data_IF_839589081940
#
_entry.id   IF_839589081940
#
_cell.length_a   1.000
_cell.length_b   1.000
_cell.length_c   1.000
_cell.angle_alpha   90.00
_cell.angle_beta   90.00
_cell.angle_gamma   90.00
#
_symmetry.space_group_name_H-M   'P 1'
#
loop_
_entity.id
_entity.type
_entity.pdbx_description
1 polymer ?
#
# COMPACT_ATOMS: atom_id res chain seq x y z
N UNK A 1 -17.09 -1.57 3.11
CA UNK A 1 -17.02 -0.50 2.32
C UNK A 1 -17.21 1.01 3.05
N UNK A 2 -16.90 2.01 3.21
CA UNK A 2 -16.63 3.03 3.92
C UNK A 2 -17.57 3.42 4.09
N UNK A 3 -18.22 3.93 5.21
CA UNK A 3 -20.30 4.59 5.54
C UNK A 3 -20.06 5.11 7.11
N UNK A 4 -20.56 5.67 7.02
CA UNK A 4 -21.39 5.92 8.56
C UNK A 4 -22.17 4.66 9.26
N UNK A 5 -21.05 3.88 10.03
CA UNK A 5 -21.68 3.19 10.86
C UNK A 5 -20.95 2.93 11.92
N UNK A 6 -21.58 1.91 13.14
CA UNK A 6 -20.57 1.45 14.15
C UNK A 6 -20.45 0.26 13.80
N UNK A 7 -18.89 -0.23 14.05
CA UNK A 7 -18.48 -1.64 13.73
C UNK A 7 -16.99 -1.78 14.44
N UNK A 8 -16.25 -3.26 15.03
CA UNK A 8 -15.86 -3.37 15.99
C UNK A 8 -14.29 -3.88 15.27
N UNK A 9 -13.40 -2.97 15.54
CA UNK A 9 -12.16 -3.03 15.03
C UNK A 9 -11.71 -3.66 16.97
N UNK A 10 -10.49 -4.96 16.54
CA UNK A 10 -9.74 -6.09 17.95
C UNK A 10 -10.63 -6.27 18.75
N UNK A 11 -12.03 -6.49 18.43
CA UNK A 11 -12.86 -6.73 19.77
C UNK A 11 -13.43 -5.58 20.66
N UNK A 12 -13.19 -4.25 19.88
CA UNK A 12 -13.89 -2.89 20.58
C UNK A 12 -14.78 -2.14 19.31
N UNK A 13 -15.85 -1.84 19.82
CA UNK A 13 -16.68 -1.15 18.73
C UNK A 13 -16.48 0.68 18.62
N UNK A 14 -15.97 0.31 17.49
CA UNK A 14 -16.04 1.92 16.81
C UNK A 14 -16.85 2.96 16.38
N UNK A 15 -17.09 4.02 16.09
CA UNK A 15 -17.53 4.88 15.18
C UNK A 15 -16.65 5.15 13.87
N UNK A 16 -17.06 4.02 12.59
CA UNK A 16 -16.11 3.89 11.44
C UNK A 16 -15.34 5.26 11.25
N UNK A 17 -16.11 6.26 10.88
CA UNK A 17 -15.91 7.58 10.45
C UNK A 17 -15.13 8.18 11.91
N UNK A 18 -15.18 8.25 13.02
CA UNK A 18 -14.63 9.44 13.79
C UNK A 18 -13.02 8.44 13.90
N UNK A 19 -13.38 7.16 14.15
CA UNK A 19 -12.36 6.46 14.37
C UNK A 19 -11.46 6.94 13.67
N UNK A 20 -11.57 6.71 11.95
CA UNK A 20 -10.95 6.79 10.91
C UNK A 20 -10.63 8.33 10.75
N UNK A 21 -11.05 9.23 11.02
CA UNK A 21 -10.20 10.51 11.40
C UNK A 21 -9.76 10.76 12.25
N UNK A 22 -9.34 10.61 13.66
CA UNK A 22 -8.22 10.45 14.94
C UNK A 22 -7.39 9.04 14.53
N UNK A 23 -7.48 8.39 13.37
CA UNK A 23 -6.31 7.40 13.77
C UNK A 23 -5.91 7.22 11.75
N UNK A 24 -5.64 8.50 11.47
CA UNK A 24 -4.94 8.47 10.29
C UNK A 24 -3.56 8.61 10.02
N UNK A 25 -2.72 8.79 10.87
CA UNK A 25 -1.20 8.42 11.08
C UNK A 25 -1.40 6.87 11.13
N UNK A 26 -2.17 6.12 10.94
CA UNK A 26 -2.10 4.33 10.39
C UNK A 26 -2.65 4.04 9.41
N UNK A 27 -3.68 4.95 8.82
CA UNK A 27 -4.73 4.45 7.87
C UNK A 27 -4.41 5.15 6.65
N UNK A 28 -5.10 3.89 5.68
CA UNK A 28 -5.20 4.16 4.19
C UNK A 28 -6.60 4.18 3.79
N UNK A 29 -7.32 5.18 2.76
CA UNK A 29 -8.58 4.82 2.30
C UNK A 29 -8.10 4.20 1.10
N UNK A 30 -8.63 3.22 0.30
CA UNK A 30 -7.98 3.17 -1.28
C UNK A 30 -9.99 2.32 -1.34
N UNK A 31 -9.98 2.55 -2.76
CA UNK A 31 -11.09 2.24 -3.64
C UNK A 31 -11.25 0.41 -3.37
N UNK A 32 -12.33 -0.01 -3.85
CA UNK A 32 -12.70 -1.48 -4.04
C UNK A 32 -12.20 -1.68 -4.85
N UNK A 33 -12.65 -1.37 -6.06
CA UNK A 33 -12.71 -1.65 -7.28
C UNK A 33 -11.41 -1.02 -8.48
N UNK A 34 -10.43 -0.21 -7.92
CA UNK A 34 -9.21 0.19 -8.98
C UNK A 34 -8.42 0.03 -8.62
N UNK A 35 -6.97 0.21 -9.13
CA UNK A 35 -5.69 -0.17 -9.41
C UNK A 35 -4.68 1.08 -9.70
N UNK A 36 -3.38 0.41 -9.76
CA UNK A 36 -2.46 1.46 -10.42
C UNK A 36 -2.19 2.72 -9.01
N UNK A 37 -2.89 2.53 -7.74
CA UNK A 37 -2.55 3.52 -6.98
C UNK A 37 -3.70 4.84 -6.90
N UNK A 38 -4.35 4.71 -8.22
CA UNK A 38 -5.48 5.98 -8.29
C UNK A 38 -6.46 5.97 -6.91
N UNK A 39 -7.04 6.98 -6.40
CA UNK A 39 -7.72 7.21 -5.36
C UNK A 39 -7.16 6.53 -4.01
N UNK A 40 -5.79 6.48 -4.25
CA UNK A 40 -5.34 6.22 -2.53
C UNK A 40 -5.31 7.43 -1.59
N UNK A 41 -5.62 7.29 -0.74
CA UNK A 41 -5.42 8.48 0.59
C UNK A 41 -4.21 7.84 1.84
N UNK A 42 -3.49 8.47 1.86
CA UNK A 42 -2.53 7.56 2.90
C UNK A 42 -2.68 8.51 4.38
N UNK A 43 -2.65 8.40 5.15
CA UNK A 43 -3.12 9.42 6.19
C UNK A 43 -2.08 9.48 7.15
N UNK A 44 -1.30 8.52 7.21
CA UNK A 44 0.23 9.11 7.38
C UNK A 44 0.97 10.20 6.82
N UNK A 45 0.87 10.54 5.48
CA UNK A 45 1.24 11.40 4.47
C UNK A 45 0.58 12.95 4.50
N UNK A 46 -0.43 12.48 5.11
CA UNK A 46 -1.67 13.77 4.55
C UNK A 46 -1.84 14.50 6.11
N UNK A 47 -1.86 16.12 5.90
CA UNK A 47 -2.40 16.72 7.01
C UNK A 47 -3.98 16.25 7.75
N UNK A 48 -4.40 17.29 8.23
CA UNK A 48 -5.69 16.86 9.30
C UNK A 48 -7.18 17.46 8.13
N UNK A 49 -6.64 18.54 7.66
CA UNK A 49 -7.38 18.92 6.30
C UNK A 49 -7.61 17.92 5.36
N UNK A 50 -6.79 17.48 4.76
CA UNK A 50 -6.49 16.69 3.46
C UNK A 50 -7.01 14.94 3.46
N UNK A 51 -7.07 15.03 5.35
CA UNK A 51 -7.68 13.59 5.50
C UNK A 51 -9.03 13.58 5.69
N UNK A 52 -9.45 15.15 5.96
CA UNK A 52 -10.72 15.19 6.68
C UNK A 52 -11.68 15.19 5.42
N UNK A 53 -10.88 16.23 3.90
CA UNK A 53 -11.39 15.78 2.59
C UNK A 53 -11.29 14.43 1.70
N UNK A 54 -10.31 13.82 2.08
CA UNK A 54 -10.55 11.99 1.56
C UNK A 54 -11.55 11.44 2.31
N UNK A 55 -12.06 11.66 3.65
CA UNK A 55 -13.16 11.03 4.33
C UNK A 55 -14.22 11.48 3.58
N UNK A 56 -14.50 12.85 3.37
CA UNK A 56 -15.85 13.48 3.06
C UNK A 56 -15.94 12.76 1.50
N UNK A 57 -15.10 12.63 0.53
CA UNK A 57 -14.86 12.29 -1.14
C UNK A 57 -15.41 10.82 -0.53
N UNK A 58 -14.47 9.97 0.10
CA UNK A 58 -14.56 8.55 0.29
C UNK A 58 -16.61 8.44 0.53
N UNK A 59 -17.11 9.37 1.62
CA UNK A 59 -18.25 8.71 1.85
C UNK A 59 -18.83 8.94 0.50
N UNK A 60 -19.14 10.38 0.27
CA UNK A 60 -19.86 10.66 -0.88
C UNK A 60 -19.73 9.44 -2.16
N UNK A 61 -18.50 9.24 -2.64
CA UNK A 61 -18.31 7.79 -3.95
C UNK A 61 -18.83 7.03 -3.50
N UNK A 62 -18.39 6.17 -2.35
CA UNK A 62 -19.23 5.06 -1.64
C UNK A 62 -18.36 4.07 -1.79
N UNK A 63 -17.10 3.84 -2.89
CA UNK A 63 -16.65 2.74 -3.04
C UNK A 63 -15.24 2.39 -2.79
N UNK A 64 -15.39 3.13 -1.02
CA UNK A 64 -14.29 3.15 -0.84
C UNK A 64 -14.22 2.00 0.63
N UNK A 65 -12.73 1.36 1.18
CA UNK A 65 -12.28 1.09 2.38
C UNK A 65 -11.49 1.51 3.06
N UNK A 66 -11.56 1.27 4.55
CA UNK A 66 -10.21 1.54 5.02
C UNK A 66 -9.33 0.39 5.57
N UNK A 67 -8.13 0.65 5.42
CA UNK A 67 -7.25 -0.28 5.83
C UNK A 67 -6.42 -0.05 6.99
N UNK A 68 -5.67 -0.34 8.06
CA UNK A 68 -4.74 -0.62 9.48
C UNK A 68 -3.11 -0.51 8.14
N UNK A 69 -2.18 0.04 8.20
CA UNK A 69 -1.01 0.16 7.66
C UNK A 69 -0.07 -1.57 7.94
N UNK A 70 0.34 -1.49 6.91
CA UNK A 70 1.12 -3.30 7.11
C UNK A 70 2.40 -2.58 7.17
N UNK A 71 3.15 -3.16 8.06
CA UNK A 71 4.30 -2.94 7.43
C UNK A 71 4.94 -3.26 6.49
N UNK A 72 5.82 -2.85 5.57
CA UNK A 72 6.18 -3.09 4.61
C UNK A 72 7.53 -3.62 4.24
N UNK A 73 8.27 -4.25 3.64
CA UNK A 73 9.83 -4.79 4.19
C UNK A 73 10.48 -3.52 3.00
N UNK A 74 11.36 -3.03 3.55
CA UNK A 74 12.47 -1.82 3.59
C UNK A 74 14.12 -2.80 3.33
N UNK A 75 14.37 -3.01 2.07
CA UNK A 75 15.84 -3.52 1.78
C UNK A 75 16.44 -2.67 0.72
N UNK A 76 17.83 -2.69 1.07
CA UNK A 76 19.03 -1.62 0.77
C UNK A 76 18.96 -3.25 -1.12
N UNK A 77 18.85 -2.29 -2.02
CA UNK A 77 19.16 -3.11 -3.46
C UNK A 77 20.13 -2.34 -4.25
N UNK A 78 20.94 -2.44 -5.36
CA UNK A 78 21.60 -1.59 -5.97
C UNK A 78 21.01 -0.80 -7.33
N UNK A 79 20.79 0.31 -7.20
CA UNK A 79 19.64 1.01 -8.14
C UNK A 79 20.98 2.06 -8.76
N UNK A 80 20.33 2.04 -10.43
CA UNK A 80 20.83 3.05 -11.43
C UNK A 80 20.34 3.90 -11.13
N UNK A 81 21.38 5.30 -11.16
CA UNK A 81 21.07 6.93 -10.44
C UNK A 81 21.03 7.60 -11.89
N UNK A 82 21.31 7.21 -12.55
CA UNK A 82 21.50 8.04 -13.75
C UNK A 82 21.81 7.13 -15.14
N UNK A 83 21.95 8.26 -16.14
CA UNK A 83 21.89 7.65 -17.70
C UNK A 83 23.16 7.00 -18.11
N UNK A 84 24.10 7.70 -17.11
CA UNK A 84 25.82 7.23 -17.09
C UNK A 84 26.43 5.74 -16.66
N UNK A 85 24.88 5.65 -16.05
CA UNK A 85 25.03 4.05 -15.44
C UNK A 85 25.87 3.96 -13.80
N UNK A 86 26.15 5.05 -13.11
CA UNK A 86 26.22 5.16 -11.85
C UNK A 86 25.27 4.41 -11.22
N UNK A 87 25.58 3.77 -10.02
CA UNK A 87 24.65 3.58 -9.08
C UNK A 87 24.99 3.71 -7.53
N UNK A 88 24.13 2.87 -6.83
CA UNK A 88 24.25 3.37 -5.04
C UNK A 88 23.23 2.31 -4.66
N UNK A 89 23.32 1.87 -3.47
CA UNK A 89 22.51 1.36 -2.52
C UNK A 89 21.34 1.82 -2.03
N UNK A 90 20.43 2.09 -2.57
CA UNK A 90 19.17 2.59 -1.98
C UNK A 90 18.14 1.35 -1.44
N UNK A 91 17.81 2.00 -0.07
CA UNK A 91 16.52 1.14 0.41
C UNK A 91 14.97 1.48 -0.68
N UNK A 92 14.57 0.32 -0.60
CA UNK A 92 13.81 0.00 -1.19
C UNK A 92 12.33 -0.62 -0.63
N UNK A 93 11.02 -0.08 -0.65
CA UNK A 93 10.17 -0.61 -0.46
C UNK A 93 10.14 -2.36 -1.24
N UNK A 94 9.99 -3.31 -0.84
CA UNK A 94 9.89 -4.90 -1.34
C UNK A 94 8.16 -5.74 -1.76
N UNK A 95 7.85 -5.18 -2.41
CA UNK A 95 6.63 -6.30 -2.67
C UNK A 95 6.70 -7.75 -3.14
N UNK A 96 6.60 -8.38 -2.83
CA UNK A 96 6.19 -9.81 -2.99
C UNK A 96 5.31 -10.62 -3.77
N UNK A 97 5.02 -10.60 -4.70
CA UNK A 97 3.63 -10.71 -5.21
C UNK A 97 3.96 -12.30 -5.88
N UNK A 98 3.39 -13.82 -4.93
CA UNK A 98 3.10 -15.39 -4.72
C UNK A 98 2.21 -15.50 -6.01
N UNK A 99 3.00 -16.19 -7.01
CA UNK A 99 1.74 -16.59 -7.79
C UNK A 99 0.99 -17.49 -7.23
N UNK A 100 -0.06 -18.03 -7.59
CA UNK A 100 -0.63 -19.42 -7.41
C UNK A 100 -1.51 -20.21 -8.04
N UNK A 101 -1.10 -21.17 -8.43
CA UNK A 101 -1.88 -22.32 -9.08
C UNK A 101 -2.99 -23.31 -8.47
N UNK A 102 -4.02 -23.34 -8.75
CA UNK A 102 -5.16 -24.25 -8.04
C UNK A 102 -4.84 -23.90 -6.72
N UNK A 103 -4.57 -22.33 -6.27
CA UNK A 103 -4.14 -22.05 -4.55
C UNK A 103 -2.73 -22.90 -4.04
N UNK A 104 -2.52 -23.40 -5.08
CA UNK A 104 -1.10 -23.77 -4.58
C UNK A 104 0.20 -22.70 -5.62
N UNK A 105 1.22 -21.81 -4.36
CA UNK A 105 2.36 -20.96 -4.62
C UNK A 105 2.89 -21.97 -5.93
N UNK A 106 3.28 -21.38 -6.80
CA UNK A 106 4.24 -22.21 -7.82
C UNK A 106 5.13 -21.64 -8.43
N UNK A 107 5.01 -19.77 -8.11
CA UNK A 107 6.10 -18.88 -8.61
C UNK A 107 5.88 -17.65 -7.89
N UNK A 108 6.64 -16.61 -7.62
CA UNK A 108 6.48 -15.40 -7.46
C UNK A 108 7.75 -14.14 -8.52
N UNK A 109 6.95 -12.65 -8.12
CA UNK A 109 7.46 -11.99 -9.03
C UNK A 109 7.85 -10.72 -7.40
N UNK A 110 8.84 -10.42 -7.67
CA UNK A 110 8.85 -8.91 -6.93
C UNK A 110 9.01 -7.57 -7.82
N UNK A 111 8.57 -6.51 -6.86
CA UNK A 111 8.80 -5.02 -7.53
C UNK A 111 9.24 -4.35 -6.25
N UNK A 112 10.40 -3.75 -6.81
CA UNK A 112 10.53 -2.36 -5.95
C UNK A 112 10.35 -1.21 -6.09
N UNK A 113 10.20 -0.66 -4.92
CA UNK A 113 9.60 1.17 -5.24
C UNK A 113 10.46 2.21 -4.22
N UNK A 114 10.73 3.13 -4.61
CA UNK A 114 11.46 4.59 -4.02
C UNK A 114 10.36 5.33 -2.99
N UNK A 115 9.06 4.64 -3.41
CA UNK A 115 8.28 4.96 -3.08
C UNK A 115 7.41 4.44 -2.58
N UNK A 116 6.21 4.59 -1.29
CA UNK A 116 5.16 4.14 -0.47
C UNK A 116 4.25 3.16 -1.22
N UNK A 117 4.19 3.67 -2.78
CA UNK A 117 3.41 2.94 -3.77
C UNK A 117 4.45 2.00 -4.22
N UNK A 118 4.32 0.48 -4.70
CA UNK A 118 4.98 -0.27 -5.22
C UNK A 118 4.48 -0.70 -6.29
N UNK A 119 3.28 0.20 -7.25
CA UNK A 119 2.42 0.07 -8.24
C UNK A 119 3.44 0.46 -9.77
N UNK A 120 3.51 0.46 -10.93
CA UNK A 120 4.69 0.44 -11.83
C UNK A 120 4.58 2.17 -12.25
N UNK A 121 3.46 2.79 -12.63
CA UNK A 121 3.00 3.92 -12.54
C UNK A 121 3.54 4.85 -11.26
N UNK A 122 3.63 4.82 -10.17
CA UNK A 122 3.94 5.24 -9.09
C UNK A 122 5.89 4.85 -8.89
N UNK A 123 6.43 4.51 -10.44
CA UNK A 123 8.25 4.68 -10.05
C UNK A 123 8.35 3.47 -9.63
N UNK A 124 7.66 2.46 -9.09
CA UNK A 124 7.49 0.68 -8.72
C UNK A 124 8.01 -0.14 -10.10
N UNK A 125 9.65 -1.13 -9.91
CA UNK A 125 9.85 -1.44 -11.00
C UNK A 125 9.99 -3.19 -10.37
N UNK A 126 9.50 -3.91 -11.80
CA UNK A 126 9.39 -5.63 -11.83
C UNK A 126 10.74 -5.84 -11.71
N UNK A 127 11.38 -7.16 -10.33
CA UNK A 127 12.81 -7.60 -10.74
C UNK A 127 12.56 -9.49 -10.50
N UNK A 128 14.01 -10.07 -10.96
CA UNK A 128 14.13 -11.50 -11.00
C UNK A 128 13.40 -11.69 -9.81
N UNK A 129 13.00 -13.01 -9.01
CA UNK A 129 13.14 -13.68 -7.93
C UNK A 129 13.41 -15.14 -7.96
N UNK A 130 14.57 -15.14 -7.00
CA UNK A 130 14.49 -16.24 -7.21
C UNK A 130 14.78 -17.02 -5.77
N UNK A 131 13.85 -18.43 -5.90
CA UNK A 131 14.30 -18.89 -4.68
C UNK A 131 15.35 -20.26 -5.05
N UNK A 132 15.94 -19.70 -3.84
CA UNK A 132 16.98 -20.67 -3.18
C UNK A 132 16.69 -21.99 -2.74
N UNK A 133 17.07 -22.85 -2.89
CA UNK A 133 16.78 -24.21 -2.23
C UNK A 133 18.18 -24.51 -1.57
N UNK A 134 18.20 -25.24 -0.06
CA UNK A 134 19.35 -25.72 0.37
C UNK A 134 20.40 -26.88 -0.06
N UNK A 135 21.43 -26.45 -0.10
CA UNK A 135 22.14 -27.49 -1.28
C UNK A 135 22.25 -28.89 -0.48
#
# INVERSE_FOLDING_TARGET
MFREETTENHGTAIDLVEWTRTNSHKLVLKPNDDYGGNGIYIGWNSTAAEWDEAIASALKIGDYLIQERVKTAKEFFPMITDDEGNWEMTEQLVDLDPLLFLGKVGSAFTRLSSTELANVSSGGGMVPTFIIDEA
#
